data_IF_983256116874
#
_entry.id   IF_983256116874
#
_cell.length_a   1.000
_cell.length_b   1.000
_cell.length_c   1.000
_cell.angle_alpha   90.00
_cell.angle_beta   90.00
_cell.angle_gamma   90.00
#
_symmetry.space_group_name_H-M   'P 1'
#
loop_
_entity.id
_entity.type
_entity.pdbx_description
1 polymer ?
#
# COMPACT_ATOMS: atom_id res chain seq x y z
N UNK A 1 -37.57 -66.05 10.27
CA UNK A 1 -37.86 -65.46 8.99
C UNK A 1 -37.27 -64.18 9.83
N UNK A 2 -36.47 -63.49 8.70
CA UNK A 2 -35.81 -62.24 8.44
C UNK A 2 -35.14 -61.60 10.01
N UNK A 3 -34.37 -61.31 10.60
CA UNK A 3 -33.71 -60.24 10.92
C UNK A 3 -32.25 -60.14 10.27
N UNK A 4 -32.59 -58.32 9.87
CA UNK A 4 -31.21 -57.83 8.84
C UNK A 4 -30.19 -57.23 9.73
N UNK A 5 -29.39 -57.36 10.11
CA UNK A 5 -28.02 -57.23 9.39
C UNK A 5 -27.82 -55.23 9.42
N UNK A 6 -26.82 -54.61 9.28
CA UNK A 6 -25.16 -54.67 9.70
C UNK A 6 -24.59 -53.63 9.93
N UNK A 7 -23.52 -53.16 10.58
CA UNK A 7 -22.36 -52.26 11.17
C UNK A 7 -21.61 -52.44 11.74
N UNK A 8 -19.93 -52.54 11.99
CA UNK A 8 -19.04 -52.30 10.99
C UNK A 8 -18.18 -51.34 12.32
N UNK A 9 -16.72 -52.22 11.83
CA UNK A 9 -15.58 -51.81 12.18
C UNK A 9 -14.84 -50.49 13.14
N UNK A 10 -15.04 -51.69 14.19
CA UNK A 10 -12.95 -50.76 15.00
C UNK A 10 -12.29 -51.19 13.69
N UNK A 11 -11.45 -49.68 13.68
CA UNK A 11 -10.11 -49.67 13.17
C UNK A 11 -9.84 -48.38 13.26
N UNK A 12 -8.79 -47.67 13.72
CA UNK A 12 -8.24 -46.77 13.51
C UNK A 12 -8.61 -45.53 14.12
N UNK A 13 -8.82 -45.24 15.29
CA UNK A 13 -9.03 -44.09 15.92
C UNK A 13 -7.71 -43.53 16.62
N UNK A 14 -6.00 -43.65 16.03
CA UNK A 14 -5.09 -43.30 16.69
C UNK A 14 -4.37 -43.07 15.41
N UNK A 15 -3.74 -41.63 15.30
CA UNK A 15 -2.60 -41.19 14.14
C UNK A 15 -3.63 -40.18 12.91
N UNK A 16 -4.39 -39.54 13.27
CA UNK A 16 -4.14 -37.89 12.75
C UNK A 16 -4.37 -36.53 14.15
N UNK A 17 -3.53 -36.30 14.99
CA UNK A 17 -3.87 -35.48 16.01
C UNK A 17 -2.58 -34.56 16.05
N UNK A 18 -2.36 -33.93 14.18
CA UNK A 18 -2.22 -32.54 13.55
C UNK A 18 -2.50 -32.46 12.13
N UNK A 19 -3.53 -31.68 12.39
CA UNK A 19 -3.43 -30.62 10.79
C UNK A 19 -5.16 -30.27 11.16
N UNK A 20 -5.18 -29.12 12.22
CA UNK A 20 -6.30 -28.22 12.22
C UNK A 20 -6.72 -26.89 10.88
N UNK A 21 -6.91 -28.00 9.77
CA UNK A 21 -7.02 -27.30 8.42
C UNK A 21 -8.73 -27.01 7.83
N UNK A 22 -9.21 -26.69 8.86
CA UNK A 22 -10.67 -26.05 8.67
C UNK A 22 -10.71 -25.26 6.99
N UNK A 23 -10.75 -25.93 5.97
CA UNK A 23 -11.07 -25.51 5.03
C UNK A 23 -12.38 -24.47 4.88
N UNK A 24 -12.61 -23.65 4.86
CA UNK A 24 -13.87 -23.12 4.48
C UNK A 24 -13.70 -22.52 2.80
N UNK A 25 -13.91 -23.50 2.20
CA UNK A 25 -14.34 -22.56 0.78
C UNK A 25 -15.74 -22.12 0.39
N UNK A 26 -15.43 -20.78 0.16
CA UNK A 26 -16.81 -20.04 -0.40
C UNK A 26 -16.73 -18.88 1.22
N UNK A 27 -16.23 -18.63 1.85
CA UNK A 27 -16.35 -17.33 2.83
C UNK A 27 -16.83 -16.17 2.15
N UNK A 28 -18.09 -16.07 1.65
CA UNK A 28 -18.56 -14.56 1.20
C UNK A 28 -18.91 -13.74 2.61
N UNK A 29 -18.53 -12.97 3.38
CA UNK A 29 -19.08 -12.57 4.29
C UNK A 29 -19.63 -10.82 4.01
N UNK A 30 -20.84 -11.27 4.17
CA UNK A 30 -21.51 -10.26 3.76
C UNK A 30 -22.27 -9.34 5.20
N UNK A 31 -21.64 -8.15 5.16
CA UNK A 31 -21.22 -7.10 5.99
C UNK A 31 -22.83 -5.88 6.15
N UNK A 32 -23.53 -5.72 7.18
CA UNK A 32 -24.73 -4.72 6.92
C UNK A 32 -24.53 -4.12 8.06
N UNK A 33 -24.52 -2.71 7.67
CA UNK A 33 -24.13 -1.50 8.84
C UNK A 33 -22.78 -0.52 8.50
N UNK A 34 -22.96 0.58 8.84
CA UNK A 34 -21.84 1.66 9.25
C UNK A 34 -20.62 0.77 10.27
N UNK A 35 -19.41 1.04 9.80
CA UNK A 35 -18.09 0.49 10.23
C UNK A 35 -18.00 -0.90 10.94
N UNK A 36 -18.84 -1.55 10.08
CA UNK A 36 -18.47 -3.20 10.54
C UNK A 36 -17.21 -4.03 9.91
N UNK A 37 -16.50 -4.13 11.06
CA UNK A 37 -14.76 -5.18 10.45
C UNK A 37 -15.81 -6.01 10.31
N UNK A 38 -15.34 -6.60 8.69
CA UNK A 38 -15.72 -8.18 8.59
C UNK A 38 -14.90 -9.57 8.87
N UNK A 39 -13.22 -8.54 9.02
CA UNK A 39 -12.32 -9.83 9.50
C UNK A 39 -11.96 -9.05 10.62
N UNK A 40 -11.74 -9.25 12.06
CA UNK A 40 -11.09 -9.19 12.64
C UNK A 40 -10.14 -9.87 13.79
N UNK A 41 -8.60 -9.59 13.99
CA UNK A 41 -7.85 -10.59 14.71
C UNK A 41 -7.75 -10.04 16.31
N UNK A 42 -7.77 -10.80 17.05
CA UNK A 42 -7.60 -9.90 18.08
C UNK A 42 -6.50 -11.16 18.83
N UNK A 43 -5.56 -11.03 19.63
CA UNK A 43 -4.48 -11.53 20.00
C UNK A 43 -3.57 -10.85 21.25
N UNK A 44 -3.15 -11.43 22.28
CA UNK A 44 -2.44 -10.75 23.06
C UNK A 44 -0.52 -10.69 23.28
N UNK A 45 -0.22 -11.28 21.58
CA UNK A 45 0.74 -10.87 20.73
C UNK A 45 1.29 -10.72 19.53
N UNK A 46 1.24 -11.13 18.49
CA UNK A 46 1.17 -11.07 17.14
C UNK A 46 -0.27 -11.59 16.53
N UNK A 47 -0.52 -10.47 16.16
CA UNK A 47 -1.51 -10.63 14.62
C UNK A 47 -1.28 -10.41 13.70
N UNK A 48 -1.17 -11.95 12.71
CA UNK A 48 -0.61 -12.09 11.18
C UNK A 48 -1.80 -12.34 10.45
N UNK A 49 -1.70 -11.98 8.76
CA UNK A 49 -1.82 -12.18 7.54
C UNK A 49 -0.90 -12.48 7.07
N UNK A 50 -1.06 -14.00 6.61
CA UNK A 50 0.13 -14.10 5.61
C UNK A 50 -0.33 -14.89 4.38
N UNK A 51 -0.26 -14.90 3.68
CA UNK A 51 -0.23 -14.97 1.81
C UNK A 51 0.52 -15.83 1.12
N UNK A 52 0.40 -17.17 0.75
CA UNK A 52 1.52 -17.43 0.10
C UNK A 52 1.36 -18.13 -1.29
N UNK A 53 1.99 -17.69 -2.21
CA UNK A 53 1.68 -18.15 -3.62
C UNK A 53 3.05 -18.97 -4.39
N UNK A 54 2.70 -19.95 -4.78
CA UNK A 54 4.23 -20.43 -5.61
C UNK A 54 3.84 -20.54 -7.19
N UNK A 55 4.73 -19.75 -8.03
CA UNK A 55 4.78 -20.11 -9.43
C UNK A 55 5.72 -20.18 -9.78
N UNK A 56 6.21 -20.26 -11.32
CA UNK A 56 7.36 -20.17 -12.45
C UNK A 56 6.89 -19.18 -13.11
N UNK A 57 5.95 -18.21 -12.98
CA UNK A 57 5.76 -17.05 -13.78
C UNK A 57 5.90 -16.10 -12.98
N UNK A 58 6.36 -15.02 -13.35
CA UNK A 58 7.31 -13.31 -12.73
C UNK A 58 5.55 -12.61 -12.49
N UNK A 59 4.93 -12.96 -13.06
CA UNK A 59 3.31 -12.02 -12.50
C UNK A 59 2.41 -12.48 -11.22
N UNK A 60 2.59 -13.74 -10.70
CA UNK A 60 1.99 -14.59 -10.23
C UNK A 60 2.27 -14.27 -8.74
N UNK A 61 1.50 -13.37 -7.83
CA UNK A 61 1.96 -13.15 -6.36
C UNK A 61 0.69 -13.01 -5.99
N UNK A 62 1.11 -13.01 -4.53
CA UNK A 62 -0.22 -12.21 -3.43
C UNK A 62 -0.28 -11.29 -3.32
N UNK A 63 -1.87 -10.61 -3.77
CA UNK A 63 -2.01 -8.68 -3.86
C UNK A 63 -3.22 -8.86 -2.59
N UNK A 64 -3.30 -7.62 -2.39
CA UNK A 64 -4.18 -7.17 -1.37
C UNK A 64 -4.78 -6.06 -2.42
N UNK A 65 -5.97 -6.36 -2.74
CA UNK A 65 -6.96 -5.76 -3.72
C UNK A 65 -8.13 -4.65 -3.00
N UNK A 66 -8.08 -3.43 -3.51
CA UNK A 66 -9.40 -2.71 -2.95
C UNK A 66 -10.29 -2.32 -3.94
N UNK A 67 -11.58 -3.11 -3.83
CA UNK A 67 -12.73 -2.49 -4.55
C UNK A 67 -13.76 -1.56 -4.23
N UNK A 68 -13.58 -0.63 -4.85
CA UNK A 68 -14.51 0.76 -4.59
C UNK A 68 -15.84 1.00 -5.96
N UNK A 69 -16.62 1.22 -4.85
CA UNK A 69 -18.02 1.97 -6.29
C UNK A 69 -18.45 2.61 -5.14
N UNK A 70 -19.68 3.18 -5.64
CA UNK A 70 -20.47 4.37 -5.09
C UNK A 70 -21.40 3.68 -4.78
N UNK A 71 -22.52 4.39 -3.94
CA UNK A 71 -23.73 3.08 -3.56
C UNK A 71 -24.43 2.83 -3.06
N UNK A 72 -24.29 0.95 -3.71
CA UNK A 72 -25.12 0.26 -2.09
C UNK A 72 -24.49 -1.06 -3.02
N UNK A 73 -24.43 -2.21 -2.38
CA UNK A 73 -24.28 -3.44 -2.92
C UNK A 73 -25.77 -3.75 -3.83
N UNK A 74 -25.65 -4.20 -4.99
CA UNK A 74 -26.47 -4.90 -5.85
C UNK A 74 -26.94 -3.60 -6.46
N UNK A 75 -26.72 -2.41 -6.22
CA UNK A 75 -26.81 -1.21 -6.83
C UNK A 75 -25.38 -0.19 -6.90
N UNK A 76 -24.40 -0.80 -7.36
CA UNK A 76 -23.12 -0.05 -7.58
C UNK A 76 -23.50 1.09 -8.75
N UNK A 77 -22.62 2.00 -8.27
CA UNK A 77 -22.59 3.78 -8.98
C UNK A 77 -21.26 4.34 -9.29
N UNK A 78 -20.83 4.74 -9.89
CA UNK A 78 -19.58 4.97 -10.59
C UNK A 78 -19.16 5.74 -9.78
N UNK A 79 -17.30 5.78 -9.32
CA UNK A 79 -16.71 6.92 -8.48
C UNK A 79 -16.26 8.32 -9.13
N UNK A 80 -16.59 8.80 -8.36
CA UNK A 80 -15.82 10.33 -8.61
C UNK A 80 -14.33 10.46 -8.84
N UNK A 81 -13.84 11.84 -9.33
CA UNK A 81 -12.72 12.29 -9.07
C UNK A 81 -12.93 12.74 -7.60
N UNK A 82 -11.37 12.33 -7.31
CA UNK A 82 -11.34 12.44 -5.49
C UNK A 82 -11.73 11.86 -4.62
N UNK A 83 -12.12 10.41 -4.99
CA UNK A 83 -12.81 9.45 -3.81
C UNK A 83 -11.67 8.75 -3.93
N UNK A 84 -11.26 8.06 -2.55
CA UNK A 84 -10.69 7.58 -2.07
C UNK A 84 -10.95 5.93 -2.32
N UNK A 85 -10.12 5.12 -3.01
CA UNK A 85 -10.20 3.78 -3.44
C UNK A 85 -10.20 2.84 -2.39
N UNK A 86 -8.44 3.09 -2.12
CA UNK A 86 -8.08 1.99 -0.72
C UNK A 86 -7.17 2.85 -0.42
N UNK A 87 -6.79 2.01 1.18
CA UNK A 87 -5.54 2.38 1.85
C UNK A 87 -4.95 1.83 2.89
N UNK A 88 -4.19 1.69 3.88
CA UNK A 88 -3.57 1.21 4.62
C UNK A 88 -3.20 2.35 5.15
N UNK A 89 -3.95 1.92 6.69
CA UNK A 89 -3.99 2.97 7.99
C UNK A 89 -3.16 2.09 9.19
N UNK A 90 -2.24 3.11 9.51
CA UNK A 90 -1.69 3.18 10.99
C UNK A 90 -2.66 3.25 11.90
N UNK A 91 -2.90 3.09 13.03
CA UNK A 91 -3.61 3.49 14.19
C UNK A 91 -3.15 3.01 15.43
N UNK A 92 -3.22 4.64 16.29
CA UNK A 92 -2.42 4.52 17.94
C UNK A 92 -3.70 3.91 18.73
N UNK A 93 -3.55 3.07 19.88
CA UNK A 93 -4.37 3.71 21.37
C UNK A 93 -3.68 4.33 22.02
N UNK A 94 -4.76 5.69 22.37
CA UNK A 94 -4.01 6.42 23.19
C UNK A 94 -5.44 7.28 24.20
N UNK A 95 -5.45 6.99 24.99
CA UNK A 95 -6.69 7.50 26.35
C UNK A 95 -7.75 6.74 25.64
N UNK A 96 -8.33 5.44 25.77
CA UNK A 96 -9.53 4.56 25.56
C UNK A 96 -9.72 4.94 24.30
N UNK A 97 -8.80 4.92 23.64
CA UNK A 97 -9.58 5.66 21.89
C UNK A 97 -8.33 4.56 20.83
N UNK A 98 -8.73 4.53 19.66
CA UNK A 98 -8.25 4.12 18.43
C UNK A 98 -7.98 5.23 17.29
N UNK A 99 -6.60 5.80 17.28
CA UNK A 99 -6.70 7.41 15.98
C UNK A 99 -5.99 6.85 15.13
N UNK A 100 -6.26 6.95 14.05
CA UNK A 100 -5.82 6.98 12.79
C UNK A 100 -4.42 7.95 13.24
N UNK A 101 -3.16 7.63 12.73
CA UNK A 101 -1.92 8.42 12.65
C UNK A 101 -1.18 8.32 11.18
N UNK A 102 -1.00 6.96 11.00
CA UNK A 102 -0.16 7.54 9.55
C UNK A 102 -0.78 6.55 8.50
N UNK A 103 -0.77 6.68 7.57
CA UNK A 103 -1.61 6.36 6.07
C UNK A 103 -0.40 6.20 4.77
N UNK A 104 -1.10 5.68 4.01
CA UNK A 104 -0.89 5.43 2.07
C UNK A 104 -2.52 5.22 2.12
N UNK A 105 -2.67 6.08 0.96
CA UNK A 105 -3.57 6.56 0.43
C UNK A 105 -4.09 6.38 -1.32
N UNK A 106 -5.13 5.49 -1.94
CA UNK A 106 -4.98 5.50 -2.93
C UNK A 106 -6.49 6.67 -3.59
N UNK A 107 -6.33 7.29 -4.61
CA UNK A 107 -7.63 7.66 -5.21
C UNK A 107 -8.11 8.36 -6.67
N UNK A 108 -9.41 8.27 -6.86
CA UNK A 108 -9.40 8.62 -8.01
C UNK A 108 -8.64 9.76 -8.62
N UNK A 109 -8.21 9.74 -9.94
CA UNK A 109 -7.83 11.13 -10.57
C UNK A 109 -9.14 11.88 -11.10
N UNK A 110 -8.28 12.83 -12.24
CA UNK A 110 -9.42 14.24 -12.34
C UNK A 110 -10.27 13.51 -13.57
N UNK A 111 -9.92 12.75 -14.21
CA UNK A 111 -10.52 12.23 -15.24
C UNK A 111 -10.72 10.95 -14.87
N UNK A 112 -12.30 10.16 -14.95
CA UNK A 112 -13.00 8.44 -14.45
C UNK A 112 -13.97 8.63 -15.93
N UNK A 113 -13.60 7.72 -16.65
CA UNK A 113 -14.86 7.41 -17.58
C UNK A 113 -13.97 5.89 -18.40
N UNK A 114 -14.71 5.31 -19.10
CA UNK A 114 -14.65 4.01 -19.82
C UNK A 114 -13.19 4.06 -20.81
N UNK A 115 -12.71 5.16 -20.72
CA UNK A 115 -11.50 5.13 -21.66
C UNK A 115 -10.12 6.10 -20.49
N UNK A 116 -10.64 6.41 -19.57
CA UNK A 116 -9.58 7.02 -18.65
C UNK A 116 -9.80 6.73 -17.13
N UNK A 117 -8.97 5.89 -16.15
CA UNK A 117 -9.31 5.90 -15.41
C UNK A 117 -8.02 6.46 -14.35
N UNK A 118 -7.66 8.01 -14.44
CA UNK A 118 -6.77 8.20 -13.84
C UNK A 118 -6.69 8.17 -12.35
N UNK A 119 -5.38 8.36 -11.75
CA UNK A 119 -5.53 7.92 -9.74
C UNK A 119 -3.97 8.50 -9.74
N UNK A 120 -3.93 8.85 -8.33
CA UNK A 120 -2.90 9.31 -7.88
C UNK A 120 -2.52 8.58 -5.94
N UNK A 121 -1.25 8.61 -5.68
CA UNK A 121 -1.06 8.21 -4.33
C UNK A 121 -0.64 9.04 -3.59
N UNK A 122 -0.97 9.01 -2.14
CA UNK A 122 -0.18 10.69 -0.97
C UNK A 122 -0.17 9.07 0.02
N UNK A 123 1.07 9.97 0.75
CA UNK A 123 1.63 9.35 1.87
C UNK A 123 1.05 10.56 2.98
N UNK A 124 0.92 9.89 4.33
CA UNK A 124 0.58 11.11 5.13
C UNK A 124 0.75 10.70 6.48
N UNK A 125 1.16 11.58 7.39
CA UNK A 125 1.66 11.88 9.04
C UNK A 125 1.22 12.75 9.53
N UNK A 126 0.65 12.47 10.34
CA UNK A 126 1.18 13.85 11.70
C UNK A 126 2.11 14.09 12.58
N UNK A 127 2.30 15.46 12.52
CA UNK A 127 3.32 15.95 12.86
C UNK A 127 3.35 15.78 14.58
N UNK A 128 4.28 16.16 15.04
CA UNK A 128 4.69 16.02 16.83
C UNK A 128 3.24 17.11 17.14
N UNK A 129 3.08 17.09 18.60
CA UNK A 129 1.67 17.90 19.18
C UNK A 129 1.08 18.34 18.01
N UNK A 130 0.55 17.59 17.06
CA UNK A 130 -0.95 17.97 16.08
C UNK A 130 -1.16 16.88 16.22
N UNK A 131 -3.24 16.97 15.69
CA UNK A 131 -3.88 15.45 15.69
C UNK A 131 -4.40 15.47 14.34
N UNK A 132 -3.86 16.74 13.56
CA UNK A 132 -4.57 16.34 12.28
C UNK A 132 -3.37 15.53 10.94
N UNK A 133 -4.05 14.84 10.07
CA UNK A 133 -2.70 14.18 9.01
C UNK A 133 -2.64 14.99 8.02
N UNK A 134 -0.79 15.78 7.42
CA UNK A 134 -0.92 16.05 6.25
C UNK A 134 -0.66 15.19 5.20
N UNK A 135 -0.85 15.78 4.18
CA UNK A 135 -0.01 15.07 2.99
C UNK A 135 1.30 15.38 3.09
N UNK A 136 2.25 14.55 3.12
CA UNK A 136 3.69 14.34 2.92
C UNK A 136 4.80 14.51 1.65
N UNK A 137 3.60 13.30 1.26
CA UNK A 137 4.46 13.13 -0.48
C UNK A 137 3.40 12.26 -1.07
N UNK A 138 3.36 12.57 -2.91
CA UNK A 138 2.82 12.27 -3.46
C UNK A 138 3.19 11.72 -4.74
N UNK A 139 2.72 10.92 -5.47
CA UNK A 139 2.58 10.57 -6.79
C UNK A 139 1.58 10.94 -7.37
N UNK A 140 1.49 12.07 -8.05
CA UNK A 140 0.53 12.76 -9.03
C UNK A 140 0.21 12.09 -10.29
N UNK A 141 -1.23 12.19 -10.78
CA UNK A 141 -1.47 11.45 -12.12
C UNK A 141 -1.07 11.26 -13.20
N UNK A 142 -0.11 12.44 -13.53
CA UNK A 142 0.65 12.54 -14.55
C UNK A 142 2.60 12.22 -14.05
N UNK A 143 1.82 11.26 -13.00
CA UNK A 143 3.49 10.38 -13.00
C UNK A 143 4.27 11.49 -12.07
N UNK A 144 4.25 12.77 -11.81
CA UNK A 144 5.05 13.37 -10.98
C UNK A 144 5.11 13.02 -9.61
N UNK A 145 6.33 13.24 -8.92
CA UNK A 145 6.51 12.98 -7.60
C UNK A 145 6.72 14.47 -6.29
N UNK A 146 5.31 14.70 -5.66
CA UNK A 146 5.41 16.04 -5.20
C UNK A 146 5.51 15.40 -3.22
N UNK A 147 6.65 16.15 -3.23
CA UNK A 147 7.27 16.46 -1.13
C UNK A 147 6.61 17.90 -0.72
N UNK A 148 6.21 17.83 0.15
CA UNK A 148 5.26 18.73 1.04
C UNK A 148 4.47 19.53 -0.57
N UNK A 149 3.81 19.35 -1.61
CA UNK A 149 2.97 20.14 -2.36
C UNK A 149 2.03 18.72 -3.51
N UNK A 150 0.57 19.24 -3.19
CA UNK A 150 -0.44 18.34 -4.17
C UNK A 150 -0.17 18.32 -5.25
N UNK A 151 0.45 19.87 -5.91
CA UNK A 151 0.60 20.11 -7.39
C UNK A 151 2.07 19.87 -8.00
N UNK A 152 2.49 18.99 -8.00
CA UNK A 152 4.25 18.86 -8.54
C UNK A 152 4.33 19.33 -10.08
N UNK A 153 4.91 20.65 -10.64
CA UNK A 153 5.29 20.59 -11.69
C UNK A 153 6.23 20.30 -12.80
N UNK A 154 6.57 19.39 -11.89
CA UNK A 154 8.21 18.42 -12.12
C UNK A 154 8.69 16.93 -11.81
N UNK A 155 9.25 15.90 -12.47
CA UNK A 155 8.82 14.73 -12.47
C UNK A 155 8.88 14.78 -10.69
N UNK A 156 10.04 15.04 -10.12
CA UNK A 156 10.53 15.21 -8.57
C UNK A 156 10.51 16.93 -8.02
N UNK A 157 9.66 17.22 -7.02
CA UNK A 157 9.73 18.52 -6.43
C UNK A 157 9.52 18.46 -4.95
N UNK A 158 10.43 19.32 -4.33
CA UNK A 158 10.71 19.01 -2.96
C UNK A 158 10.15 20.60 -2.88
N UNK A 159 8.93 21.35 -2.43
CA UNK A 159 8.44 22.20 -1.81
C UNK A 159 8.62 22.88 0.07
N UNK A 160 9.37 24.20 -0.21
CA UNK A 160 9.30 24.42 1.72
C UNK A 160 10.09 23.76 2.37
N UNK A 161 11.47 23.04 1.66
CA UNK A 161 12.18 22.08 2.60
C UNK A 161 13.71 22.10 1.74
N UNK A 162 14.33 21.72 2.29
CA UNK A 162 15.82 21.28 1.61
C UNK A 162 16.27 19.83 1.20
N UNK A 163 17.25 20.01 0.36
CA UNK A 163 17.63 18.15 0.14
C UNK A 163 19.03 18.11 0.61
N UNK A 164 19.21 16.91 2.00
CA UNK A 164 20.05 16.79 2.39
C UNK A 164 20.79 15.91 1.84
N UNK A 165 21.68 15.59 0.99
CA UNK A 165 22.78 14.47 0.62
C UNK A 165 23.67 13.87 2.01
N UNK A 166 23.48 13.12 2.53
CA UNK A 166 24.26 12.46 3.95
C UNK A 166 25.73 12.27 3.54
N UNK A 167 25.61 11.05 2.49
CA UNK A 167 27.01 10.50 2.18
C UNK A 167 27.90 11.62 1.00
N UNK A 168 28.93 12.29 1.29
CA UNK A 168 30.22 12.73 0.57
C UNK A 168 29.94 12.50 -1.10
N UNK A 169 29.77 11.40 -0.78
CA UNK A 169 30.22 10.34 -2.11
C UNK A 169 29.07 10.41 -3.56
N UNK A 170 27.86 10.81 -2.61
CA UNK A 170 26.45 11.32 -3.39
C UNK A 170 26.33 12.52 -3.45
N UNK A 171 25.30 12.97 -4.62
CA UNK A 171 25.20 14.09 -5.68
C UNK A 171 24.09 13.93 -6.39
N UNK A 172 24.03 15.33 -6.74
CA UNK A 172 23.00 15.30 -8.29
C UNK A 172 23.40 14.70 -9.67
N UNK A 173 23.24 13.83 -10.55
CA UNK A 173 23.74 13.04 -11.21
C UNK A 173 22.81 13.72 -12.40
N UNK A 174 23.78 14.46 -14.06
CA UNK A 174 22.95 14.87 -15.00
C UNK A 174 24.33 14.56 -16.31
N UNK A 175 22.87 13.88 -17.27
CA UNK A 175 24.24 13.67 -18.33
C UNK A 175 23.86 14.51 -19.12
N UNK A 176 25.06 14.94 -19.48
CA UNK A 176 25.11 16.22 -20.76
C UNK A 176 24.80 16.09 -22.46
N UNK A 177 25.06 16.68 -23.08
CA UNK A 177 24.14 16.30 -24.46
C UNK A 177 25.21 15.54 -25.19
N UNK A 178 26.43 15.25 -25.02
CA UNK A 178 27.70 14.68 -25.16
C UNK A 178 27.21 12.80 -25.17
N UNK A 179 26.43 12.64 -23.89
CA UNK A 179 26.41 11.52 -23.31
C UNK A 179 26.52 11.30 -21.90
N UNK A 180 28.03 11.86 -21.53
CA UNK A 180 28.33 11.37 -20.73
C UNK A 180 27.61 12.08 -19.05
N UNK A 181 27.78 11.65 -17.93
CA UNK A 181 27.20 11.68 -17.08
C UNK A 181 27.96 12.57 -16.10
N UNK A 182 27.70 13.40 -15.12
CA UNK A 182 28.41 13.93 -14.17
C UNK A 182 27.88 14.48 -13.09
N UNK A 183 28.36 14.04 -11.89
CA UNK A 183 27.78 14.36 -10.59
C UNK A 183 28.30 15.49 -9.88
N UNK A 184 27.23 16.01 -9.55
CA UNK A 184 27.26 17.57 -8.74
C UNK A 184 27.55 17.40 -7.48
N UNK A 185 29.32 17.55 -6.73
CA UNK A 185 29.03 17.53 -5.10
C UNK A 185 29.56 18.94 -4.87
N UNK A 186 29.78 19.06 -3.21
CA UNK A 186 30.73 20.86 -3.02
C UNK A 186 31.61 19.51 -2.34
N UNK A 187 32.72 21.03 -2.44
CA UNK A 187 34.56 20.64 -2.01
C UNK A 187 34.21 21.63 -0.45
N UNK A 188 35.35 20.92 0.27
CA UNK A 188 35.60 21.46 1.82
C UNK A 188 35.77 22.48 1.72
N UNK A 189 35.59 23.63 0.53
CA UNK A 189 35.31 25.23 0.49
C UNK A 189 34.22 25.61 0.01
N UNK A 190 32.98 24.37 -0.10
CA UNK A 190 31.49 25.28 -0.83
C UNK A 190 31.62 25.34 -1.82
N UNK A 191 32.79 25.16 -2.51
CA UNK A 191 32.61 25.31 -4.60
C UNK A 191 31.81 23.76 -5.03
N UNK A 192 30.81 24.28 -5.77
CA UNK A 192 30.55 23.28 -6.75
C UNK A 192 31.46 22.66 -7.44
N UNK A 193 31.63 20.78 -7.13
CA UNK A 193 32.31 20.04 -8.28
C UNK A 193 31.78 19.00 -9.42
N UNK A 194 32.03 19.53 -10.54
CA UNK A 194 31.31 18.70 -11.63
C UNK A 194 32.11 16.83 -11.83
N UNK A 195 32.18 15.62 -11.18
CA UNK A 195 32.91 14.66 -11.73
C UNK A 195 32.41 14.21 -12.49
N UNK A 196 33.15 13.53 -13.80
CA UNK A 196 32.24 12.40 -14.63
C UNK A 196 32.46 11.30 -14.01
N UNK A 197 31.64 10.91 -14.45
CA UNK A 197 31.33 9.27 -13.64
C UNK A 197 30.71 8.09 -14.98
N UNK A 198 30.51 7.15 -15.34
CA UNK A 198 29.85 6.27 -15.97
C UNK A 198 28.31 6.49 -15.30
N UNK A 199 27.44 6.69 -16.38
CA UNK A 199 26.16 7.11 -16.35
C UNK A 199 25.51 5.62 -15.38
N UNK A 200 24.73 5.78 -14.36
CA UNK A 200 24.00 5.04 -14.00
C UNK A 200 23.21 4.08 -14.97
N UNK A 201 22.79 2.67 -14.57
CA UNK A 201 22.25 1.79 -15.66
C UNK A 201 20.51 2.06 -15.29
#
# INVERSE_FOLDING_TARGET
MRRITFFLFFISFLLCQNLNAQIVQGLEVIGTGFNNDMVTLHNNNYSRVASYTYSNSVFEIPVFVGFRSRGQFGGALDILPGDRITGLYGSQFIDNDYRVSAAVEMFAGSTINNSSYSSYIIFGTINENETTRLERMRIAENGNVGIGTDDPFSKLEIKDGDIYINDINNGVIMKSPNGNCWRMTVDDTGNFVSTAITCPN
#
